data_IF_721766448904
#
_entry.id   IF_721766448904
#
_cell.length_a   1.000
_cell.length_b   1.000
_cell.length_c   1.000
_cell.angle_alpha   90.00
_cell.angle_beta   90.00
_cell.angle_gamma   90.00
#
_symmetry.space_group_name_H-M   'P 1'
#
loop_
_entity.id
_entity.type
_entity.pdbx_description
1 polymer ?
#
# COMPACT_ATOMS: atom_id res chain seq x y z
N UNK A 1 15.00 -5.49 -18.69
CA UNK A 1 16.02 -5.97 -18.35
C UNK A 1 17.11 -5.78 -19.65
N UNK A 2 16.28 -6.57 -20.48
CA UNK A 2 16.74 -6.90 -22.12
C UNK A 2 16.93 -5.56 -22.68
N UNK A 3 15.94 -4.40 -22.45
CA UNK A 3 16.26 -3.43 -23.08
C UNK A 3 17.21 -2.06 -22.85
N UNK A 4 17.81 -2.29 -21.64
CA UNK A 4 19.38 -1.51 -20.82
C UNK A 4 20.38 -2.24 -22.11
N UNK A 5 20.39 -3.85 -22.09
CA UNK A 5 21.59 -4.26 -22.69
C UNK A 5 21.61 -4.00 -23.80
N UNK A 6 20.33 -3.89 -24.70
CA UNK A 6 20.20 -3.32 -26.51
C UNK A 6 20.76 -2.37 -26.17
N UNK A 7 20.73 -1.23 -25.04
CA UNK A 7 21.22 0.14 -25.52
C UNK A 7 22.84 0.28 -25.29
N UNK A 8 23.28 -0.25 -24.02
CA UNK A 8 24.67 -0.04 -23.63
C UNK A 8 25.06 -0.94 -25.13
N UNK A 9 25.06 -1.87 -26.01
CA UNK A 9 25.39 -2.57 -26.97
C UNK A 9 25.68 -1.83 -28.06
N UNK A 10 24.07 -0.80 -28.28
CA UNK A 10 24.52 -0.12 -29.42
C UNK A 10 25.40 1.23 -28.83
N UNK A 11 25.58 1.36 -27.80
CA UNK A 11 26.37 2.77 -27.36
C UNK A 11 28.23 2.44 -27.54
N UNK A 12 28.29 0.96 -27.44
CA UNK A 12 29.72 0.19 -27.96
C UNK A 12 29.56 0.35 -29.11
N UNK A 13 28.64 -0.09 -29.81
CA UNK A 13 29.10 -0.19 -31.48
C UNK A 13 29.48 0.96 -32.02
N UNK A 14 28.70 2.11 -31.64
CA UNK A 14 28.87 3.58 -31.98
C UNK A 14 30.29 4.20 -31.70
N UNK A 15 31.16 3.34 -30.83
CA UNK A 15 32.26 3.91 -30.12
C UNK A 15 32.30 4.78 -29.27
N UNK A 16 31.03 4.79 -28.54
CA UNK A 16 30.88 5.81 -27.41
C UNK A 16 31.92 6.23 -26.04
N UNK A 17 32.06 7.82 -25.82
CA UNK A 17 33.18 7.76 -25.46
C UNK A 17 32.88 7.62 -23.92
N UNK A 18 33.86 6.81 -22.53
CA UNK A 18 32.83 7.13 -21.13
C UNK A 18 32.47 8.48 -20.96
N UNK A 19 31.37 8.32 -20.62
CA UNK A 19 30.49 9.55 -20.94
C UNK A 19 30.42 9.61 -18.99
N UNK A 20 29.87 10.83 -18.46
CA UNK A 20 30.28 11.29 -17.26
C UNK A 20 29.19 10.64 -16.57
N UNK A 21 29.19 10.63 -15.50
CA UNK A 21 28.26 9.62 -14.73
C UNK A 21 26.09 10.40 -14.64
N UNK A 22 26.60 11.48 -14.96
CA UNK A 22 25.29 12.02 -14.73
C UNK A 22 24.86 11.82 -16.41
N UNK A 23 25.40 11.69 -17.26
CA UNK A 23 25.20 11.22 -18.40
C UNK A 23 24.41 9.88 -18.64
N UNK A 24 25.38 9.01 -17.73
CA UNK A 24 24.48 7.31 -17.45
C UNK A 24 23.04 7.60 -16.90
N UNK A 25 23.31 8.50 -15.88
CA UNK A 25 21.96 8.13 -14.73
C UNK A 25 21.03 8.89 -15.63
N UNK A 26 21.40 9.87 -16.61
CA UNK A 26 20.06 10.52 -17.84
C UNK A 26 19.76 9.69 -18.95
N UNK A 27 20.82 8.63 -19.51
CA UNK A 27 20.53 7.31 -20.24
C UNK A 27 19.65 6.22 -19.28
N UNK A 28 20.26 6.03 -18.33
CA UNK A 28 19.51 4.48 -17.48
C UNK A 28 18.29 4.93 -17.54
N UNK A 29 17.36 6.48 -17.17
CA UNK A 29 16.57 6.94 -16.51
C UNK A 29 15.16 6.82 -17.83
N UNK A 30 16.01 7.10 -19.25
CA UNK A 30 14.67 6.99 -20.61
C UNK A 30 15.30 5.73 -20.57
N UNK A 31 16.11 5.14 -21.08
CA UNK A 31 15.88 3.63 -21.03
C UNK A 31 15.32 2.68 -20.05
N UNK A 32 14.93 2.94 -19.07
CA UNK A 32 13.75 2.37 -17.84
C UNK A 32 12.38 2.92 -18.01
N UNK A 33 12.49 4.21 -18.91
CA UNK A 33 11.25 5.12 -18.39
C UNK A 33 10.75 5.54 -17.03
N UNK A 34 11.75 5.78 -16.34
CA UNK A 34 11.63 6.13 -14.73
C UNK A 34 12.58 7.33 -14.71
N UNK A 35 11.72 8.12 -13.90
CA UNK A 35 12.66 9.33 -12.95
C UNK A 35 13.56 9.59 -12.43
N UNK A 36 14.50 10.80 -12.57
CA UNK A 36 16.35 10.39 -12.15
C UNK A 36 15.71 11.03 -11.10
N UNK A 37 15.08 11.16 -10.53
CA UNK A 37 15.09 11.36 -9.12
C UNK A 37 14.57 9.60 -8.22
N UNK A 38 13.84 8.93 -8.74
CA UNK A 38 13.89 7.32 -8.59
C UNK A 38 14.94 6.66 -8.47
N UNK A 39 15.88 7.08 -9.87
CA UNK A 39 17.22 6.49 -10.15
C UNK A 39 18.26 6.72 -8.41
N UNK A 40 18.07 7.90 -8.72
CA UNK A 40 18.75 8.50 -7.36
C UNK A 40 18.48 8.11 -5.71
N UNK A 41 17.04 8.02 -5.73
CA UNK A 41 16.96 7.33 -4.55
C UNK A 41 17.09 5.76 -4.43
N UNK A 42 17.07 5.35 -5.66
CA UNK A 42 17.43 3.91 -5.53
C UNK A 42 19.09 3.36 -5.23
N UNK A 43 19.69 4.38 -5.70
CA UNK A 43 20.84 4.49 -5.63
C UNK A 43 21.48 4.71 -3.99
N UNK A 44 20.91 5.65 -3.69
CA UNK A 44 21.42 6.48 -2.19
C UNK A 44 20.57 5.19 -1.48
N UNK A 45 19.63 4.13 -1.14
CA UNK A 45 19.01 3.43 -1.06
C UNK A 45 20.31 1.59 -1.01
N UNK A 46 20.77 1.31 -2.19
CA UNK A 46 21.79 0.96 -2.46
C UNK A 46 22.99 0.92 -1.61
N UNK A 47 23.39 2.14 -1.76
CA UNK A 47 24.86 2.51 -0.70
C UNK A 47 24.61 2.86 1.05
N UNK A 48 22.94 3.00 1.39
CA UNK A 48 22.99 3.03 2.58
C UNK A 48 22.67 2.18 3.06
N UNK A 49 22.28 0.24 2.89
CA UNK A 49 21.82 -0.78 2.62
C UNK A 49 22.48 -1.82 2.47
N UNK A 50 23.55 -2.62 3.13
CA UNK A 50 23.98 -3.83 2.54
C UNK A 50 23.01 -4.76 2.72
N UNK A 51 22.11 -4.70 3.33
CA UNK A 51 20.88 -5.49 3.18
C UNK A 51 19.90 -5.16 2.40
N UNK A 52 19.54 -6.27 1.36
CA UNK A 52 18.61 -6.23 0.35
C UNK A 52 17.66 -6.24 0.74
N UNK A 53 16.89 -5.84 2.33
CA UNK A 53 15.84 -5.85 2.84
C UNK A 53 15.01 -4.57 2.78
N UNK A 54 14.01 -4.27 1.92
CA UNK A 54 12.91 -3.67 1.75
C UNK A 54 12.34 -2.97 3.26
N UNK A 55 12.60 -2.36 4.05
CA UNK A 55 12.04 -2.30 5.21
C UNK A 55 10.59 -1.33 4.77
N UNK A 56 9.20 -2.51 5.21
CA UNK A 56 8.17 -1.41 5.22
C UNK A 56 8.25 -0.41 5.91
N UNK A 57 7.25 0.52 5.25
CA UNK A 57 7.48 1.91 5.72
C UNK A 57 6.78 1.91 7.22
N UNK A 58 7.66 2.39 8.17
CA UNK A 58 7.07 1.96 10.05
C UNK A 58 6.22 2.83 10.19
N UNK A 59 5.29 2.03 10.75
CA UNK A 59 3.91 2.85 11.23
C UNK A 59 4.42 3.69 12.47
N UNK A 60 5.06 4.50 12.15
CA UNK A 60 5.38 5.69 13.22
C UNK A 60 3.89 6.61 13.44
N UNK A 61 2.58 6.38 12.62
CA UNK A 61 2.20 7.01 12.78
C UNK A 61 1.11 6.70 13.49
N UNK A 62 0.62 7.46 14.54
CA UNK A 62 -0.36 6.64 15.78
C UNK A 62 -1.72 6.83 14.78
N UNK A 63 -2.50 5.68 14.74
CA UNK A 63 -4.01 5.68 14.71
C UNK A 63 -4.50 6.95 15.39
N UNK A 64 -5.32 7.66 14.41
CA UNK A 64 -6.14 8.41 14.93
C UNK A 64 -7.43 8.03 15.73
N UNK A 65 -7.81 7.93 16.46
CA UNK A 65 -8.87 6.96 17.26
C UNK A 65 -9.92 6.97 15.86
N UNK A 66 -10.73 6.35 16.18
CA UNK A 66 -11.97 6.71 14.81
C UNK A 66 -13.38 7.62 16.27
N UNK A 67 -14.08 8.14 15.23
CA UNK A 67 -14.61 8.96 16.23
C UNK A 67 -15.71 8.14 16.65
N UNK A 68 -15.79 7.11 17.32
CA UNK A 68 -16.72 6.48 17.40
C UNK A 68 -16.49 5.97 19.23
N UNK A 69 -15.38 6.60 19.62
CA UNK A 69 -14.31 6.02 20.52
C UNK A 69 -15.01 6.08 21.67
N UNK A 70 -15.95 7.66 21.84
CA UNK A 70 -16.69 8.12 23.07
C UNK A 70 -17.96 8.03 22.99
N UNK A 71 -18.50 7.13 22.24
CA UNK A 71 -19.62 6.29 22.53
C UNK A 71 -19.75 5.68 23.33
N UNK A 72 -20.97 5.56 24.05
CA UNK A 72 -21.22 4.78 25.24
C UNK A 72 -22.01 3.35 24.45
N UNK A 73 -21.53 2.19 25.51
CA UNK A 73 -21.92 0.88 24.26
C UNK A 73 -23.22 0.99 23.90
N UNK A 74 -23.83 0.94 25.20
CA UNK A 74 -25.68 1.35 24.79
C UNK A 74 -25.85 1.80 23.55
N UNK A 75 -24.91 2.73 22.99
CA UNK A 75 -25.60 3.69 21.80
C UNK A 75 -25.22 2.90 20.04
N UNK A 76 -23.53 1.89 20.89
CA UNK A 76 -23.32 1.54 19.67
C UNK A 76 -24.04 0.24 19.47
N UNK A 77 -24.63 -0.48 20.63
CA UNK A 77 -25.47 -1.79 20.28
C UNK A 77 -26.99 -1.20 19.45
N UNK A 78 -27.69 -0.03 20.12
CA UNK A 78 -28.84 0.60 19.32
C UNK A 78 -28.24 0.51 18.09
N UNK A 79 -27.39 1.71 17.41
CA UNK A 79 -27.14 1.95 16.13
C UNK A 79 -27.16 0.47 15.19
N UNK A 80 -26.56 -0.28 16.31
CA UNK A 80 -26.21 -1.75 15.30
C UNK A 80 -27.55 -2.65 15.11
N UNK A 81 -28.29 -2.88 16.15
CA UNK A 81 -29.84 -2.99 16.23
C UNK A 81 -30.79 -2.00 15.38
N UNK A 82 -30.85 -1.32 15.00
CA UNK A 82 -31.52 -0.29 13.84
C UNK A 82 -30.88 -0.97 12.57
N UNK A 83 -29.93 -0.39 12.50
CA UNK A 83 -29.14 -1.05 10.98
C UNK A 83 -29.38 -2.44 10.70
N UNK A 84 -29.37 -3.59 11.61
CA UNK A 84 -29.97 -4.57 11.35
C UNK A 84 -31.49 -5.02 11.00
N UNK A 85 -32.33 -4.33 11.73
CA UNK A 85 -33.63 -4.13 11.16
C UNK A 85 -33.85 -3.40 10.10
N UNK A 86 -33.35 -2.75 9.49
CA UNK A 86 -33.50 -2.14 8.62
C UNK A 86 -33.27 -3.11 7.42
N UNK A 87 -31.77 -4.00 7.25
CA UNK A 87 -31.59 -4.71 6.74
C UNK A 87 -32.10 -6.03 6.77
N UNK A 88 -33.20 -6.46 7.94
CA UNK A 88 -33.87 -7.66 7.77
C UNK A 88 -35.05 -7.37 7.25
N UNK A 89 -35.68 -5.98 7.49
CA UNK A 89 -37.42 -5.90 6.71
C UNK A 89 -36.92 -5.16 5.41
N UNK A 90 -35.64 -5.19 4.38
CA UNK A 90 -35.67 -4.84 3.44
C UNK A 90 -35.23 -6.38 2.68
N UNK A 91 -34.92 -7.43 3.26
CA UNK A 91 -34.72 -8.71 3.13
C UNK A 91 -35.17 -9.63 2.58
N UNK A 92 -37.14 -9.08 3.31
CA UNK A 92 -38.04 -10.58 2.77
C UNK A 92 -37.92 -10.58 0.79
N UNK A 93 -37.81 -10.04 0.06
CA UNK A 93 -37.77 -10.40 -1.18
C UNK A 93 -36.34 -11.15 -1.74
N UNK A 94 -34.94 -11.38 -1.24
CA UNK A 94 -34.36 -11.95 -1.73
C UNK A 94 -33.87 -12.84 -1.24
N UNK A 95 -33.80 -13.99 -0.63
CA UNK A 95 -32.96 -15.23 0.18
C UNK A 95 -32.15 -15.35 -0.92
N UNK A 96 -30.83 -15.24 -0.79
CA UNK A 96 -29.63 -16.01 -1.04
C UNK A 96 -28.50 -15.27 -0.61
N UNK A 97 -27.51 -15.49 0.82
CA UNK A 97 -26.19 -16.33 0.66
C UNK A 97 -25.04 -15.03 0.69
N UNK A 98 -25.45 -13.90 1.14
CA UNK A 98 -24.19 -13.06 1.17
C UNK A 98 -24.03 -12.25 2.69
N UNK A 99 -24.66 -12.87 3.68
CA UNK A 99 -24.82 -12.70 5.32
C UNK A 99 -23.54 -12.71 6.35
N UNK A 100 -22.72 -13.54 6.18
CA UNK A 100 -21.47 -14.26 6.77
C UNK A 100 -20.08 -13.31 6.85
N UNK A 101 -20.07 -13.57 5.29
CA UNK A 101 -18.89 -12.59 4.95
C UNK A 101 -18.39 -11.24 4.95
N UNK A 102 -19.52 -10.26 4.38
CA UNK A 102 -19.32 -9.00 4.45
C UNK A 102 -19.69 -8.17 5.98
N UNK A 103 -20.32 -8.59 6.59
CA UNK A 103 -20.88 -8.11 7.82
C UNK A 103 -19.31 -8.29 8.63
N UNK A 104 -18.53 -9.67 8.70
CA UNK A 104 -17.59 -10.27 8.93
C UNK A 104 -16.45 -9.00 8.67
N UNK A 105 -16.26 -8.83 7.53
CA UNK A 105 -15.49 -7.82 7.08
C UNK A 105 -15.68 -6.33 7.21
N UNK A 106 -17.05 -6.15 7.52
CA UNK A 106 -17.30 -5.02 8.28
C UNK A 106 -16.77 -4.82 9.86
N UNK A 107 -16.92 -5.74 10.97
CA UNK A 107 -17.35 -5.59 12.31
C UNK A 107 -15.51 -6.60 12.66
N UNK A 108 -15.06 -7.06 11.98
CA UNK A 108 -13.36 -7.56 12.05
C UNK A 108 -12.60 -6.88 12.51
N UNK A 109 -12.92 -4.79 11.75
CA UNK A 109 -12.11 -3.72 11.87
C UNK A 109 -12.48 -3.21 13.12
N UNK A 110 -13.19 -3.86 14.35
CA UNK A 110 -13.88 -2.72 15.87
C UNK A 110 -13.42 -3.58 17.05
N UNK A 111 -13.00 -5.24 16.61
CA UNK A 111 -12.90 -5.51 18.11
C UNK A 111 -11.26 -6.50 18.17
N UNK A 112 -10.25 -5.18 18.55
CA UNK A 112 -8.96 -5.45 19.12
C UNK A 112 -8.45 -4.48 20.27
N UNK A 113 -9.28 -4.59 21.14
CA UNK A 113 -8.47 -4.40 22.81
C UNK A 113 -9.81 -4.39 23.53
N UNK A 114 -9.97 -5.83 24.45
CA UNK A 114 -9.99 -5.83 25.60
C UNK A 114 -9.90 -7.13 25.75
N UNK A 115 -9.04 -7.22 26.48
CA UNK A 115 -8.11 -8.06 27.44
C UNK A 115 -7.26 -7.47 28.56
N UNK A 116 -7.67 -6.59 29.73
CA UNK A 116 -8.02 -6.92 30.87
C UNK A 116 -6.82 -8.01 31.07
N UNK A 117 -6.07 -7.08 32.38
CA UNK A 117 -6.10 -7.95 33.60
C UNK A 117 -6.34 -7.57 34.68
#
# INVERSE_FOLDING_TARGET
MLSLLNYFQQEKDNGGPLLPLSAVKEGVAWALNISLSTITRIQRRLSSSNDNVLRSPGKKRPRKKSKTTDLSDAVKHSMRDTVHQMYSESNDDKHEMVDSKLLKFFFRKTCHNSKFE
#
